data_IF_530002051057
#
_entry.id   IF_530002051057
#
_cell.length_a   1.000
_cell.length_b   1.000
_cell.length_c   1.000
_cell.angle_alpha   90.00
_cell.angle_beta   90.00
_cell.angle_gamma   90.00
#
_symmetry.space_group_name_H-M   'P 1'
#
loop_
_entity.id
_entity.type
_entity.pdbx_description
1 polymer ?
#
# COMPACT_ATOMS: atom_id res chain seq x y z
N UNK A 1 -17.79 -10.89 24.47
CA UNK A 1 -16.95 -10.54 23.14
C UNK A 1 -16.46 -11.69 22.33
N UNK A 2 -17.21 -12.22 21.27
CA UNK A 2 -16.80 -13.38 20.53
C UNK A 2 -15.44 -13.09 19.67
N UNK A 3 -14.35 -13.60 20.32
CA UNK A 3 -12.99 -13.65 18.83
C UNK A 3 -13.51 -14.21 17.55
N UNK A 4 -12.98 -13.52 16.49
CA UNK A 4 -12.93 -14.36 15.44
C UNK A 4 -11.88 -14.84 15.26
N UNK A 5 -11.65 -15.87 15.39
CA UNK A 5 -10.72 -16.62 14.78
C UNK A 5 -10.75 -16.69 12.50
N UNK A 6 -9.44 -16.33 12.21
CA UNK A 6 -9.59 -16.67 10.55
C UNK A 6 -9.01 -18.00 10.39
N UNK A 7 -10.01 -18.21 9.15
CA UNK A 7 -9.92 -20.03 9.11
C UNK A 7 -8.50 -19.49 7.81
N UNK A 8 -7.93 -20.87 8.28
CA UNK A 8 -6.31 -20.97 7.05
C UNK A 8 -6.99 -21.09 5.63
N UNK A 9 -6.76 -20.29 4.95
CA UNK A 9 -6.59 -20.89 3.08
C UNK A 9 -7.83 -19.92 2.45
N UNK A 10 -6.99 -18.95 2.17
CA UNK A 10 -7.78 -18.72 1.12
C UNK A 10 -6.82 -17.65 -0.25
N UNK A 11 -6.35 -18.10 -1.18
CA UNK A 11 -5.60 -17.57 -2.29
C UNK A 11 -6.49 -16.54 -3.04
N UNK A 12 -5.68 -15.23 -2.99
CA UNK A 12 -7.02 -13.88 -3.34
C UNK A 12 -6.17 -12.91 -2.97
N UNK A 13 -5.48 -12.15 -4.19
CA UNK A 13 -4.67 -10.61 -4.13
C UNK A 13 -3.80 -10.38 -2.81
N UNK A 14 -2.55 -11.12 -2.93
CA UNK A 14 -1.56 -10.82 -1.91
C UNK A 14 -0.83 -9.61 -2.32
N UNK A 15 -0.99 -8.16 -2.00
CA UNK A 15 -0.08 -7.08 -1.84
C UNK A 15 -0.76 -6.30 -0.68
N UNK A 16 -1.37 -7.01 0.19
CA UNK A 16 -1.12 -6.38 2.07
C UNK A 16 -0.69 -7.74 2.67
N UNK A 17 0.81 -7.92 3.00
CA UNK A 17 1.53 -8.83 3.28
C UNK A 17 0.68 -8.25 4.94
N UNK A 18 -0.09 -8.39 5.53
CA UNK A 18 -0.47 -8.86 6.89
C UNK A 18 0.78 -8.90 7.60
N UNK A 19 1.96 -7.84 7.68
CA UNK A 19 2.84 -8.61 9.07
C UNK A 19 1.92 -7.59 9.78
N UNK A 20 1.66 -8.91 11.12
CA UNK A 20 0.73 -8.83 12.07
C UNK A 20 1.42 -8.12 13.05
N UNK A 21 2.07 -7.08 13.24
CA UNK A 21 2.62 -6.52 14.78
C UNK A 21 1.33 -6.29 15.24
N UNK A 22 1.40 -7.28 16.57
CA UNK A 22 0.33 -7.11 17.49
C UNK A 22 0.34 -5.82 18.31
N UNK A 23 -0.61 -4.67 17.50
CA UNK A 23 -1.26 -3.69 18.93
C UNK A 23 -1.24 -4.39 19.88
N UNK A 24 0.08 -4.64 21.16
CA UNK A 24 0.01 -5.01 22.16
C UNK A 24 -1.17 -3.17 22.88
N UNK A 25 -2.04 -3.89 23.57
CA UNK A 25 -2.91 -2.80 24.34
C UNK A 25 -1.70 -1.47 25.15
N UNK A 26 -2.07 -0.25 25.14
CA UNK A 26 -0.91 0.69 25.37
C UNK A 26 0.27 0.85 24.43
N UNK A 27 0.51 0.11 23.45
CA UNK A 27 1.82 1.17 22.40
C UNK A 27 1.19 2.30 22.09
N UNK A 28 2.02 3.21 21.68
CA UNK A 28 1.77 4.44 20.88
C UNK A 28 1.15 4.23 20.05
N UNK A 29 0.54 4.93 19.31
CA UNK A 29 -0.66 4.83 18.13
C UNK A 29 0.03 6.14 17.09
N UNK A 30 1.22 6.10 16.30
CA UNK A 30 1.86 6.88 15.65
C UNK A 30 1.51 6.74 14.09
N UNK A 31 1.20 7.70 13.19
CA UNK A 31 0.64 7.55 12.16
C UNK A 31 1.32 8.50 11.53
N UNK A 32 2.37 8.22 10.51
CA UNK A 32 3.07 8.64 8.99
C UNK A 32 1.74 8.59 8.13
N UNK A 33 1.44 9.67 7.56
CA UNK A 33 0.44 9.68 6.23
C UNK A 33 1.51 10.48 4.86
N UNK A 34 1.71 9.52 3.95
CA UNK A 34 2.60 10.35 2.93
C UNK A 34 1.36 10.48 1.67
N UNK A 35 1.13 11.55 1.33
CA UNK A 35 0.51 12.70 0.44
C UNK A 35 0.97 12.40 -0.68
N UNK A 36 0.08 12.22 -1.23
CA UNK A 36 0.14 12.51 -2.89
C UNK A 36 0.25 14.01 -3.04
N UNK A 37 1.46 15.04 -3.57
CA UNK A 37 1.39 16.53 -3.29
C UNK A 37 0.25 17.32 -4.15
N UNK A 38 0.12 16.72 -5.40
CA UNK A 38 -0.80 17.38 -6.50
C UNK A 38 -2.21 17.04 -6.67
N UNK A 39 -2.63 15.75 -5.61
CA UNK A 39 -3.81 15.58 -5.06
C UNK A 39 -4.16 15.88 -3.87
N UNK A 40 -3.72 16.34 -2.82
CA UNK A 40 -3.92 16.91 -1.46
C UNK A 40 -4.34 17.97 -1.36
N UNK A 41 -4.47 19.33 -2.23
CA UNK A 41 -4.96 20.53 -2.30
C UNK A 41 -6.80 20.08 -2.56
N UNK A 42 -7.06 18.76 -3.34
CA UNK A 42 -8.13 18.85 -3.91
C UNK A 42 -9.07 18.04 -2.73
N UNK A 43 -8.35 17.50 -1.81
CA UNK A 43 -9.01 16.40 -0.98
C UNK A 43 -8.63 16.96 0.34
N UNK A 44 -8.18 18.32 0.46
CA UNK A 44 -7.98 18.99 1.95
C UNK A 44 -8.68 18.59 3.21
N UNK A 45 -10.15 18.74 3.13
CA UNK A 45 -11.02 18.83 4.12
C UNK A 45 -11.27 16.95 4.36
N UNK A 46 -10.96 16.30 3.54
CA UNK A 46 -11.18 15.23 3.58
C UNK A 46 -10.23 14.36 4.00
N UNK A 47 -8.93 15.01 4.29
CA UNK A 47 -7.83 14.73 4.86
C UNK A 47 -7.52 15.66 6.44
N UNK A 48 -8.08 16.60 6.00
CA UNK A 48 -8.90 17.17 7.62
C UNK A 48 -9.24 15.99 8.26
N UNK A 49 -10.55 16.00 8.18
CA UNK A 49 -11.59 14.70 8.90
C UNK A 49 -11.09 14.32 9.38
N UNK A 50 -9.90 12.98 8.41
CA UNK A 50 -9.60 11.82 8.51
C UNK A 50 -8.37 12.10 9.88
N UNK A 51 -8.29 13.07 10.05
CA UNK A 51 -7.09 13.35 10.83
C UNK A 51 -7.56 13.42 12.42
N UNK A 52 -8.46 14.43 12.30
CA UNK A 52 -9.90 14.67 13.24
C UNK A 52 -10.04 12.97 13.93
N UNK A 53 -11.07 12.61 13.10
CA UNK A 53 -11.06 11.40 13.71
C UNK A 53 -10.05 10.20 13.84
N UNK A 54 -8.62 10.50 13.62
CA UNK A 54 -7.74 9.87 14.23
C UNK A 54 -6.96 10.13 15.63
N UNK A 55 -7.08 11.26 15.53
CA UNK A 55 -6.29 12.01 16.90
C UNK A 55 -7.58 12.05 17.93
N UNK A 56 -8.67 12.10 17.74
CA UNK A 56 -10.05 11.84 18.86
C UNK A 56 -9.94 10.38 19.14
N UNK A 57 -9.16 9.61 18.48
CA UNK A 57 -9.41 7.37 18.54
C UNK A 57 -7.82 7.65 19.40
N UNK A 58 -6.93 8.74 19.68
CA UNK A 58 -5.65 9.13 20.26
C UNK A 58 -4.50 8.53 19.52
N UNK A 59 -5.07 8.94 18.05
CA UNK A 59 -3.46 8.89 17.42
C UNK A 59 -2.99 10.09 17.26
N UNK A 60 -1.56 9.82 16.92
CA UNK A 60 -0.30 10.95 16.83
C UNK A 60 -0.25 11.19 15.47
N UNK A 61 -0.55 11.92 14.48
CA UNK A 61 -0.55 11.91 12.73
C UNK A 61 0.60 12.83 12.74
N UNK A 62 1.35 12.64 11.80
CA UNK A 62 1.95 13.41 10.74
C UNK A 62 1.91 13.28 9.52
N UNK A 63 1.63 14.49 8.74
CA UNK A 63 1.49 14.41 7.46
C UNK A 63 2.99 15.18 6.48
N UNK A 64 3.36 14.13 5.78
CA UNK A 64 4.26 14.20 4.85
C UNK A 64 3.96 14.59 3.68
N UNK A 65 4.05 14.99 2.68
CA UNK A 65 4.28 15.44 0.94
C UNK A 65 5.06 14.88 0.37
N UNK A 66 4.79 14.07 -1.25
CA UNK A 66 5.53 13.32 -2.04
C UNK A 66 4.72 13.24 -3.03
N UNK A 67 5.65 13.52 -4.08
CA UNK A 67 5.03 13.54 -5.41
C UNK A 67 4.82 12.20 -6.15
N UNK A 68 3.92 12.27 -7.07
CA UNK A 68 3.48 11.43 -8.15
C UNK A 68 4.28 10.37 -8.27
N UNK A 69 3.75 9.12 -8.33
CA UNK A 69 5.22 8.35 -9.33
C UNK A 69 4.93 8.62 -10.80
N UNK A 70 6.55 8.13 -11.05
CA UNK A 70 6.70 8.55 -12.64
C UNK A 70 7.34 7.38 -13.59
N UNK A 71 7.07 6.88 -14.80
CA UNK A 71 8.34 5.92 -15.02
C UNK A 71 9.17 6.40 -15.38
N UNK A 72 9.66 7.54 -15.47
CA UNK A 72 11.27 8.10 -15.33
C UNK A 72 11.72 7.44 -14.30
N UNK A 73 11.52 7.48 -13.24
CA UNK A 73 12.12 7.90 -11.93
C UNK A 73 11.78 6.76 -10.91
N UNK A 74 12.48 5.53 -11.66
CA UNK A 74 12.02 3.73 -11.13
C UNK A 74 12.67 3.72 -8.95
N UNK A 75 13.90 4.53 -9.32
CA UNK A 75 14.15 4.79 -8.14
C UNK A 75 13.20 5.69 -6.74
N UNK A 76 12.30 6.26 -7.25
CA UNK A 76 11.87 7.08 -6.52
C UNK A 76 11.03 6.92 -4.77
N UNK A 77 10.92 5.47 -4.67
CA UNK A 77 10.01 4.78 -4.13
C UNK A 77 11.68 4.22 -2.93
N UNK A 78 13.40 4.05 -3.15
CA UNK A 78 13.90 4.11 -2.51
C UNK A 78 14.29 5.02 -2.02
N UNK A 79 14.17 6.38 -2.24
CA UNK A 79 14.10 7.77 -1.82
C UNK A 79 12.90 8.27 -0.66
N UNK A 80 12.19 7.86 -1.10
CA UNK A 80 10.99 7.66 -0.20
C UNK A 80 11.10 7.19 0.96
N UNK A 81 11.90 5.76 0.94
CA UNK A 81 12.33 5.02 1.88
C UNK A 81 12.88 5.45 3.16
N UNK A 82 14.19 5.75 2.29
CA UNK A 82 15.68 6.12 3.00
C UNK A 82 15.40 7.71 3.37
N UNK A 83 14.44 8.50 2.95
CA UNK A 83 14.50 10.25 3.40
C UNK A 83 13.29 10.47 4.37
N UNK A 84 12.37 9.60 4.39
CA UNK A 84 11.13 9.99 5.00
C UNK A 84 10.93 8.68 5.93
N UNK A 85 10.48 7.35 5.11
CA UNK A 85 9.91 5.87 6.01
C UNK A 85 10.64 6.16 7.44
N UNK A 86 11.87 4.72 6.51
CA UNK A 86 13.00 4.50 7.53
C UNK A 86 13.35 5.05 8.82
N UNK A 87 13.48 6.57 8.60
CA UNK A 87 13.77 7.36 9.65
C UNK A 87 13.19 7.32 10.75
N UNK A 88 11.51 7.32 10.63
CA UNK A 88 10.81 7.40 11.39
C UNK A 88 10.40 5.86 11.65
N UNK A 89 10.32 4.97 11.12
CA UNK A 89 10.11 3.67 11.13
C UNK A 89 10.85 3.42 12.37
N UNK A 90 12.47 3.70 12.42
CA UNK A 90 12.89 3.08 13.62
C UNK A 90 13.61 4.30 14.84
N UNK A 91 12.77 5.26 14.70
CA UNK A 91 12.62 6.21 15.79
C UNK A 91 11.51 5.47 16.20
N UNK A 92 10.50 5.24 16.17
CA UNK A 92 9.09 4.87 16.45
C UNK A 92 8.50 3.28 16.78
N UNK A 93 8.69 2.64 17.95
CA UNK A 93 8.22 1.74 18.06
C UNK A 93 6.70 1.58 18.00
N UNK A 94 6.53 0.55 17.09
CA UNK A 94 4.74 0.26 16.38
C UNK A 94 4.58 1.69 15.67
N UNK A 95 5.57 2.14 15.07
CA UNK A 95 4.52 3.21 13.47
C UNK A 95 3.66 2.38 12.51
N UNK A 96 2.79 3.31 12.08
CA UNK A 96 1.75 3.08 10.66
C UNK A 96 1.93 3.57 10.13
N UNK A 97 2.53 3.52 8.73
CA UNK A 97 2.68 4.36 7.69
C UNK A 97 0.91 4.11 6.71
N UNK A 98 0.90 5.37 6.38
CA UNK A 98 -0.33 5.36 5.39
C UNK A 98 0.11 6.26 4.03
N UNK A 99 0.07 5.54 2.83
CA UNK A 99 0.66 6.11 1.50
C UNK A 99 -1.29 6.25 0.67
N UNK A 100 -0.84 7.61 0.70
CA UNK A 100 -2.39 8.13 -0.40
C UNK A 100 -1.97 9.11 -1.18
N UNK A 101 -2.23 8.18 -2.46
CA UNK A 101 -2.14 9.05 -3.80
C UNK A 101 -1.54 7.81 -4.60
N UNK A 102 -1.18 7.99 -6.01
CA UNK A 102 -0.62 7.30 -6.84
C UNK A 102 1.32 7.91 -6.64
N UNK A 103 1.52 7.06 -5.10
CA UNK A 103 3.20 7.11 -4.71
C UNK A 103 3.78 6.40 -5.54
N UNK A 104 5.04 6.36 -5.24
CA UNK A 104 6.36 5.41 -5.77
C UNK A 104 5.39 4.09 -5.37
N UNK A 105 5.84 3.08 -6.42
CA UNK A 105 5.13 1.68 -5.65
C UNK A 105 6.89 1.15 -5.86
N UNK A 106 7.24 0.22 -4.57
CA UNK A 106 8.21 -0.52 -4.74
C UNK A 106 8.02 -1.92 -5.45
N UNK A 107 8.67 -2.48 -6.06
CA UNK A 107 8.98 -4.19 -7.16
C UNK A 107 10.09 -4.59 -6.37
N UNK A 108 9.51 -6.05 -6.40
CA UNK A 108 10.59 -6.95 -5.36
C UNK A 108 9.75 -8.48 -5.80
N UNK A 109 11.20 -9.22 -6.22
CA UNK A 109 11.06 -10.55 -6.70
C UNK A 109 12.00 -11.04 -8.27
N UNK A 110 12.64 -11.68 -8.25
CA UNK A 110 13.31 -12.48 -9.02
C UNK A 110 12.41 -13.38 -9.54
N UNK A 111 12.28 -14.68 -8.77
CA UNK A 111 11.23 -15.84 -9.54
C UNK A 111 9.87 -15.85 -8.50
N UNK A 112 9.26 -15.29 -8.51
CA UNK A 112 7.46 -14.72 -7.42
C UNK A 112 6.57 -15.15 -8.58
N UNK A 113 5.75 -15.70 -8.71
CA UNK A 113 4.43 -16.01 -9.39
C UNK A 113 3.32 -16.54 -8.28
N UNK A 114 2.69 -15.52 -7.73
CA UNK A 114 2.15 -15.29 -6.94
C UNK A 114 0.67 -16.31 -6.92
N UNK A 115 0.25 -16.23 -8.24
CA UNK A 115 -0.80 -16.92 -8.73
C UNK A 115 -1.01 -18.29 -9.39
N UNK A 116 0.21 -18.26 -9.47
CA UNK A 116 0.47 -19.85 -9.84
C UNK A 116 0.92 -19.82 -11.08
N UNK A 117 0.99 -19.02 -12.10
CA UNK A 117 1.02 -19.03 -13.77
C UNK A 117 2.42 -18.88 -14.17
N UNK A 118 3.37 -19.33 -15.30
CA UNK A 118 4.49 -19.72 -15.27
C UNK A 118 5.00 -18.64 -15.83
N UNK A 119 3.90 -17.86 -16.96
CA UNK A 119 4.13 -16.42 -18.06
C UNK A 119 4.10 -15.23 -17.10
N UNK A 120 3.53 -15.15 -15.46
CA UNK A 120 3.82 -14.35 -14.38
C UNK A 120 5.18 -14.12 -13.78
N UNK A 121 6.05 -15.29 -13.69
CA UNK A 121 7.27 -14.83 -12.87
C UNK A 121 7.90 -13.56 -12.99
N UNK A 122 8.44 -12.89 -11.48
CA UNK A 122 9.15 -11.88 -11.55
C UNK A 122 8.90 -11.19 -10.65
N UNK A 123 9.06 -9.53 -11.12
CA UNK A 123 8.94 -8.55 -9.59
C UNK A 123 7.64 -8.24 -9.80
N UNK A 124 6.94 -7.91 -8.25
CA UNK A 124 5.47 -7.87 -7.78
C UNK A 124 5.67 -6.40 -6.79
N UNK A 125 4.42 -6.06 -6.72
CA UNK A 125 4.14 -4.90 -5.66
C UNK A 125 4.62 -5.09 -4.13
N UNK A 126 6.01 -4.49 -3.61
CA UNK A 126 6.07 -4.74 -2.70
C UNK A 126 6.57 -3.92 -1.65
N UNK A 127 4.88 -3.20 -1.43
CA UNK A 127 4.63 -2.40 -0.30
C UNK A 127 5.51 -2.65 1.23
N UNK A 128 5.76 -4.11 1.75
CA UNK A 128 6.62 -4.04 2.73
C UNK A 128 7.88 -4.10 2.77
N UNK A 129 8.88 -3.16 1.35
CA UNK A 129 10.08 -2.58 1.24
C UNK A 129 9.92 -1.56 2.58
N UNK A 130 8.66 -0.65 2.57
CA UNK A 130 8.62 0.44 3.56
C UNK A 130 8.38 0.22 4.63
N UNK A 131 8.05 -1.15 5.34
CA UNK A 131 8.20 -1.09 6.69
C UNK A 131 9.52 -2.40 6.83
N UNK A 132 10.75 -2.55 6.12
CA UNK A 132 11.48 -3.07 6.04
C UNK A 132 12.97 -2.43 6.02
N UNK A 133 13.39 -1.46 6.54
CA UNK A 133 14.61 -1.07 6.60
C UNK A 133 15.98 -1.96 6.73
N UNK A 134 16.85 -1.54 5.92
CA UNK A 134 17.69 -2.49 5.62
C UNK A 134 18.55 -2.22 4.27
N UNK A 135 20.10 -2.73 4.65
CA UNK A 135 20.82 -3.02 3.20
C UNK A 135 20.43 -4.12 2.18
N UNK A 136 19.55 -5.67 2.78
CA UNK A 136 19.77 -6.55 1.88
C UNK A 136 19.29 -6.46 1.00
N UNK A 137 17.92 -5.26 0.69
CA UNK A 137 17.70 -5.49 -0.71
C UNK A 137 18.43 -4.94 -2.01
N UNK A 138 18.65 -5.92 -2.81
CA UNK A 138 19.62 -6.00 -4.30
C UNK A 138 18.71 -5.83 -5.06
N UNK A 139 19.12 -5.04 -6.26
CA UNK A 139 18.75 -4.82 -7.69
C UNK A 139 20.14 -5.40 -8.41
N UNK A 140 20.42 -6.49 -8.79
CA UNK A 140 21.27 -7.08 -9.56
C UNK A 140 21.20 -8.55 -10.68
N UNK A 141 20.10 -8.86 -10.32
CA UNK A 141 19.77 -10.24 -10.48
C UNK A 141 18.87 -9.74 -12.24
N UNK A 142 19.44 -10.58 -13.47
CA UNK A 142 18.43 -10.47 -14.47
C UNK A 142 17.10 -11.80 -14.83
N UNK A 143 16.35 -11.25 -14.91
CA UNK A 143 14.95 -12.80 -15.11
C UNK A 143 14.16 -12.17 -16.22
N UNK A 144 14.96 -11.71 -17.55
CA UNK A 144 14.47 -11.06 -18.78
C UNK A 144 14.54 -12.89 -19.88
N UNK A 145 14.99 -13.93 -19.17
CA UNK A 145 15.00 -14.88 -20.11
C UNK A 145 14.05 -16.25 -20.21
N UNK A 146 12.74 -15.37 -19.10
CA UNK A 146 11.76 -15.96 -18.90
C UNK A 146 10.81 -15.25 -19.65
N UNK A 147 9.55 -15.64 -19.80
CA UNK A 147 8.27 -15.90 -19.88
C UNK A 147 7.31 -14.56 -19.25
N UNK A 148 8.07 -13.49 -18.66
CA UNK A 148 7.41 -12.75 -17.76
C UNK A 148 6.73 -11.36 -18.73
N UNK A 149 5.89 -11.33 -17.98
CA UNK A 149 5.09 -9.84 -18.05
C UNK A 149 5.80 -8.94 -18.09
N UNK A 150 6.00 -8.01 -19.07
CA UNK A 150 6.96 -6.55 -19.06
C UNK A 150 7.28 -5.79 -18.00
N UNK A 151 6.32 -5.83 -16.92
CA UNK A 151 6.00 -5.04 -15.73
C UNK A 151 6.58 -6.04 -14.53
N UNK A 152 6.66 -7.26 -14.89
CA UNK A 152 7.61 -8.25 -13.55
C UNK A 152 9.06 -8.54 -14.24
N UNK A 153 9.48 -7.95 -15.41
CA UNK A 153 11.39 -8.25 -15.62
C UNK A 153 11.48 -7.67 -14.28
N UNK A 154 12.61 -8.14 -13.64
CA UNK A 154 13.48 -7.43 -13.14
C UNK A 154 14.62 -7.61 -13.59
N UNK A 155 15.19 -6.31 -13.77
CA UNK A 155 17.02 -6.05 -14.81
C UNK A 155 18.00 -5.35 -13.84
N UNK A 156 18.93 -5.77 -13.65
CA UNK A 156 20.09 -4.70 -12.88
C UNK A 156 20.14 -3.37 -12.85
N UNK A 157 20.10 -2.84 -11.78
CA UNK A 157 19.47 -1.22 -11.83
C UNK A 157 18.44 -0.17 -12.46
N UNK A 158 17.56 -1.41 -12.50
CA UNK A 158 15.73 -0.75 -13.15
C UNK A 158 15.03 -0.95 -11.47
N UNK A 159 15.64 -0.50 -10.59
CA UNK A 159 14.86 -0.39 -9.23
C UNK A 159 14.05 -1.34 -8.47
N UNK A 160 13.83 -2.55 -9.17
CA UNK A 160 13.33 -3.67 -8.45
C UNK A 160 14.40 -4.39 -8.18
N UNK A 161 13.72 -4.60 -6.56
CA UNK A 161 14.33 -5.88 -5.97
C UNK A 161 14.23 -7.43 -6.23
N UNK A 162 15.30 -7.84 -5.78
CA UNK A 162 15.40 -9.21 -6.20
C UNK A 162 15.13 -10.29 -5.44
N UNK A 163 14.56 -9.84 -4.10
CA UNK A 163 13.98 -10.50 -2.65
C UNK A 163 12.94 -11.02 -3.23
N UNK A 164 12.42 -12.83 -2.60
CA UNK A 164 11.45 -12.95 -3.17
C UNK A 164 10.17 -12.71 -1.54
N UNK A 165 11.23 -12.43 -0.46
CA UNK A 165 10.86 -12.38 0.82
C UNK A 165 11.30 -11.27 1.43
N UNK A 166 10.85 -10.20 2.13
CA UNK A 166 11.41 -9.31 3.18
C UNK A 166 12.78 -10.04 4.12
N UNK A 167 14.22 -9.04 3.35
CA UNK A 167 15.50 -10.44 3.51
C UNK A 167 15.55 -10.04 5.38
N UNK A 168 15.09 -8.28 6.15
CA UNK A 168 15.39 -8.19 6.84
C UNK A 168 13.87 -8.04 8.07
N UNK A 169 13.76 -7.57 9.35
CA UNK A 169 12.60 -7.70 9.90
C UNK A 169 11.74 -6.66 10.03
N UNK A 170 10.26 -6.40 9.45
CA UNK A 170 9.34 -6.18 9.29
C UNK A 170 9.15 -5.10 10.86
N UNK A 171 9.07 -3.81 10.63
CA UNK A 171 9.51 -3.24 12.14
C UNK A 171 8.27 -2.05 12.02
N UNK A 172 7.38 -1.55 10.87
CA UNK A 172 6.43 -0.92 10.56
C UNK A 172 4.90 -1.44 10.01
N UNK A 173 3.91 -0.82 10.12
CA UNK A 173 2.76 -1.26 9.74
C UNK A 173 2.57 -0.43 8.15
N UNK A 174 2.06 -0.83 6.78
CA UNK A 174 2.34 -0.16 5.92
C UNK A 174 0.76 -0.54 5.43
N UNK A 175 -0.28 0.76 4.89
CA UNK A 175 -1.42 0.94 4.12
C UNK A 175 -0.93 1.65 2.66
N UNK A 176 -1.25 1.18 2.05
CA UNK A 176 -1.33 1.78 0.84
C UNK A 176 -2.39 2.11 0.04
N UNK A 177 -3.44 3.30 -0.16
CA UNK A 177 -4.44 3.62 -1.18
C UNK A 177 -3.83 4.44 -1.98
N UNK A 178 -3.96 3.66 -3.18
CA UNK A 178 -3.95 4.10 -4.78
C UNK A 178 -4.96 3.88 -5.67
N UNK A 179 -5.57 4.67 -5.92
CA UNK A 179 -6.90 4.61 -6.25
C UNK A 179 -6.67 4.93 -8.08
N UNK A 180 -5.53 5.34 -8.22
CA UNK A 180 -5.17 5.24 -9.90
C UNK A 180 -5.24 3.88 -10.93
N UNK A 181 -5.97 3.07 -10.39
CA UNK A 181 -6.17 2.01 -11.06
C UNK A 181 -8.26 2.14 -11.32
N UNK A 182 -8.89 2.88 -10.39
CA UNK A 182 -10.03 2.23 -10.19
C UNK A 182 -10.77 2.61 -12.04
N UNK A 183 -10.03 2.94 -12.84
CA UNK A 183 -10.62 3.50 -14.25
C UNK A 183 -10.79 4.80 -14.53
N UNK A 184 -11.58 4.84 -15.73
CA UNK A 184 -11.84 6.38 -15.88
C UNK A 184 -13.21 6.66 -15.73
N UNK A 185 -13.20 8.18 -15.67
CA UNK A 185 -14.45 8.75 -15.22
C UNK A 185 -15.73 7.87 -15.97
N UNK A 186 -15.43 7.91 -17.68
CA UNK A 186 -16.67 7.24 -18.79
C UNK A 186 -16.55 6.03 -18.22
N UNK A 187 -15.98 5.32 -17.58
CA UNK A 187 -16.48 3.68 -17.28
C UNK A 187 -17.50 4.15 -16.20
N UNK A 188 -16.78 5.10 -14.86
CA UNK A 188 -18.15 4.97 -14.17
C UNK A 188 -19.34 5.88 -14.49
N UNK A 189 -19.49 6.40 -15.66
CA UNK A 189 -20.50 7.16 -16.12
C UNK A 189 -20.57 8.62 -15.42
N UNK A 190 -19.34 8.88 -15.16
CA UNK A 190 -19.23 10.32 -14.77
C UNK A 190 -18.76 11.18 -15.86
N UNK A 191 -19.38 12.81 -15.84
CA UNK A 191 -18.73 13.81 -16.64
C UNK A 191 -17.57 14.18 -15.77
N UNK A 192 -16.83 13.99 -15.05
CA UNK A 192 -15.83 14.57 -14.01
C UNK A 192 -14.99 14.70 -15.27
N UNK A 193 -13.57 15.13 -14.87
CA UNK A 193 -12.65 15.37 -15.80
C UNK A 193 -11.80 14.34 -15.03
N UNK A 194 -10.85 13.60 -15.14
CA UNK A 194 -9.99 12.67 -15.00
C UNK A 194 -9.35 12.82 -13.23
N UNK A 195 -8.79 14.39 -13.06
CA UNK A 195 -8.31 14.54 -12.12
C UNK A 195 -9.81 15.06 -10.89
N UNK A 196 -10.71 15.48 -11.23
CA UNK A 196 -11.23 15.56 -10.23
C UNK A 196 -12.15 14.48 -9.97
N UNK A 197 -12.16 13.50 -10.85
CA UNK A 197 -12.84 12.19 -10.67
C UNK A 197 -12.47 11.29 -9.42
N UNK A 198 -10.80 11.68 -9.99
CA UNK A 198 -10.12 11.08 -9.04
C UNK A 198 -9.93 11.44 -7.41
N UNK A 199 -9.86 13.00 -7.34
CA UNK A 199 -10.38 13.22 -6.00
C UNK A 199 -11.96 12.80 -5.57
N UNK A 200 -12.65 13.20 -6.37
CA UNK A 200 -13.97 12.43 -6.17
C UNK A 200 -14.06 10.85 -5.25
N UNK A 201 -13.12 10.53 -5.86
CA UNK A 201 -12.83 9.26 -5.25
C UNK A 201 -12.04 8.72 -4.18
N UNK A 202 -11.41 10.00 -4.18
CA UNK A 202 -10.67 9.71 -2.37
C UNK A 202 -11.52 10.28 -1.72
N UNK A 203 -12.19 11.34 -2.11
CA UNK A 203 -13.44 11.94 -0.93
C UNK A 203 -14.32 11.25 -0.48
N UNK A 204 -14.58 10.57 -1.94
CA UNK A 204 -15.66 9.35 -1.11
C UNK A 204 -15.19 7.78 -0.05
N UNK A 205 -13.93 7.83 -0.66
CA UNK A 205 -13.13 6.60 0.53
C UNK A 205 -13.25 7.19 1.74
N UNK A 206 -12.90 8.70 1.91
CA UNK A 206 -12.29 8.93 3.18
C UNK A 206 -14.03 9.34 3.92
N UNK A 207 -14.76 9.76 3.21
CA UNK A 207 -16.36 9.53 3.71
C UNK A 207 -17.05 8.63 4.35
N UNK A 208 -16.74 7.34 3.39
CA UNK A 208 -17.18 6.14 3.65
C UNK A 208 -16.32 5.85 5.18
N UNK A 209 -15.22 6.09 5.23
CA UNK A 209 -14.10 5.93 6.24
C UNK A 209 -14.51 6.73 7.85
N UNK A 210 -15.24 7.87 7.53
CA UNK A 210 -15.69 8.73 8.84
C UNK A 210 -16.98 8.19 9.07
N UNK A 211 -17.66 7.81 7.91
CA UNK A 211 -19.35 7.52 8.29
C UNK A 211 -19.21 6.15 8.73
N UNK A 212 -18.49 4.92 8.64
CA UNK A 212 -18.39 3.81 9.38
C UNK A 212 -17.97 4.32 10.96
N UNK A 213 -16.77 5.15 11.05
CA UNK A 213 -16.21 5.36 12.39
C UNK A 213 -17.08 5.93 13.27
N UNK A 214 -18.10 6.73 12.41
CA UNK A 214 -19.88 7.58 13.37
C UNK A 214 -20.94 6.16 13.48
N UNK A 215 -20.63 5.09 12.85
CA UNK A 215 -21.60 4.36 13.05
C UNK A 215 -22.75 4.74 11.54
N UNK A 216 -22.70 5.73 11.32
CA UNK A 216 -23.71 5.75 10.34
C UNK A 216 -23.74 4.79 8.86
N UNK A 217 -22.63 4.09 8.53
CA UNK A 217 -22.35 3.34 7.83
C UNK A 217 -21.56 2.07 8.44
N UNK A 218 -22.12 0.49 7.74
CA UNK A 218 -21.51 -0.84 8.18
C UNK A 218 -21.32 -1.13 7.00
N UNK A 219 -20.58 -2.57 6.78
CA UNK A 219 -20.24 -3.18 5.92
C UNK A 219 -21.95 -4.72 5.75
N UNK A 220 -22.74 -4.39 4.88
CA UNK A 220 -23.90 -5.09 4.93
C UNK A 220 -23.75 -7.06 5.00
N UNK A 221 -22.54 -7.01 4.04
CA UNK A 221 -22.09 -8.67 3.69
C UNK A 221 -20.62 -9.04 3.75
N UNK A 222 -20.49 -9.72 4.57
CA UNK A 222 -18.46 -10.63 4.53
C UNK A 222 -18.83 -11.43 3.58
N UNK A 223 -18.56 -11.68 2.49
CA UNK A 223 -18.67 -12.41 1.58
C UNK A 223 -17.17 -12.81 1.71
N UNK A 224 -16.58 -14.10 2.19
CA UNK A 224 -15.61 -15.08 1.82
C UNK A 224 -15.36 -15.56 0.49
N UNK A 225 -14.75 -15.16 -0.67
CA UNK A 225 -14.73 -16.08 -1.93
C UNK A 225 -13.41 -17.34 -1.55
N UNK A 226 -13.97 -18.60 -1.16
CA UNK A 226 -13.28 -19.37 -1.13
C UNK A 226 -13.89 -20.26 -1.77
N UNK A 227 -13.30 -20.44 -2.89
CA UNK A 227 -13.59 -22.06 -3.56
C UNK A 227 -12.23 -22.35 -4.93
N UNK A 228 -11.06 -22.66 -4.60
CA UNK A 228 -10.12 -23.36 -4.53
C UNK A 228 -10.21 -24.65 -5.14
N UNK A 229 -10.65 -25.29 -6.29
CA UNK A 229 -11.22 -26.49 -6.96
C UNK A 229 -9.84 -26.75 -7.85
N UNK A 230 -8.95 -27.62 -6.68
CA UNK A 230 -7.69 -27.65 -7.51
C UNK A 230 -7.96 -29.13 -8.08
N UNK A 231 -7.67 -29.32 -9.30
CA UNK A 231 -7.69 -31.00 -9.49
C UNK A 231 -6.37 -31.22 -10.11
#
# INVERSE_FOLDING_TARGET
MRRLRCPSGCSGILAAIAAGLLSTEGAAKDLLRVIQSDLQPSIAGSLDQHRSDLEEEGWTVEDVLWPKRTARDTNAHIRLANDVIWPRALATSNLHVFLIGSLPMPYSGYNLWPDGHPDTIGAYAATVYYACPGTNWTDLLDNSSWDSLPSHVNLPGDGKFDQNYAPDPVIACVGFLDLGIVGTPSQWGSSLDTADFRAFCYSNYFQRVHDYRKGKWAPRNIIGAGDYKGG
#
